data_IF_247914367916
#
_entry.id   IF_247914367916
#
_cell.length_a   1.000
_cell.length_b   1.000
_cell.length_c   1.000
_cell.angle_alpha   90.00
_cell.angle_beta   90.00
_cell.angle_gamma   90.00
#
_symmetry.space_group_name_H-M   'P 1'
#
loop_
_entity.id
_entity.type
_entity.pdbx_description
1 polymer ?
#
# COMPACT_ATOMS: atom_id res chain seq x y z
N UNK A 1 -36.46 5.83 9.08
CA UNK A 1 -36.21 4.74 9.70
C UNK A 1 -35.70 3.59 8.28
N UNK A 2 -34.15 3.36 8.68
CA UNK A 2 -33.29 2.66 7.62
C UNK A 2 -33.70 1.12 7.85
N UNK A 3 -34.44 0.40 7.59
CA UNK A 3 -34.22 -1.21 7.22
C UNK A 3 -33.49 -2.09 6.17
N UNK A 4 -32.65 -2.99 6.93
CA UNK A 4 -31.91 -3.87 6.36
C UNK A 4 -32.41 -4.81 5.01
N UNK A 5 -32.72 -3.94 3.67
CA UNK A 5 -32.96 -4.43 2.69
C UNK A 5 -32.38 -5.20 2.07
N UNK A 6 -31.61 -6.62 3.00
CA UNK A 6 -30.19 -7.37 2.19
C UNK A 6 -29.30 -6.36 1.45
N UNK A 7 -28.42 -5.69 1.62
CA UNK A 7 -27.51 -4.92 0.53
C UNK A 7 -28.82 -4.52 -0.87
N UNK A 8 -29.90 -4.65 -1.25
CA UNK A 8 -30.44 -4.28 -2.20
C UNK A 8 -30.23 -3.13 -3.18
N UNK A 9 -29.80 -2.10 -1.63
CA UNK A 9 -29.65 -0.65 -2.17
C UNK A 9 -28.08 -0.04 -1.96
N UNK A 10 -27.30 -1.15 -1.86
CA UNK A 10 -25.77 -1.17 -1.71
C UNK A 10 -25.39 -0.05 -2.93
N UNK A 11 -24.49 1.14 -2.81
CA UNK A 11 -23.64 1.56 -3.78
C UNK A 11 -22.69 0.60 -4.52
N UNK A 12 -22.20 0.63 -6.03
CA UNK A 12 -21.60 -0.28 -6.46
C UNK A 12 -20.54 0.91 -6.74
N UNK A 13 -18.95 0.17 -6.52
CA UNK A 13 -18.18 0.59 -7.28
C UNK A 13 -17.89 0.89 -8.31
N UNK A 14 -17.74 2.68 -8.45
CA UNK A 14 -17.08 2.95 -9.72
C UNK A 14 -15.25 2.74 -9.64
N UNK A 15 -14.85 2.56 -11.06
CA UNK A 15 -13.14 2.12 -11.25
C UNK A 15 -12.94 3.80 -11.37
N UNK A 16 -13.47 4.62 -11.73
CA UNK A 16 -13.05 6.06 -11.99
C UNK A 16 -13.76 6.89 -11.16
N UNK A 17 -12.57 7.80 -9.91
CA UNK A 17 -13.28 8.88 -8.81
C UNK A 17 -13.98 10.01 -10.01
N UNK A 18 -15.29 10.28 -9.20
CA UNK A 18 -16.26 11.29 -9.89
C UNK A 18 -15.75 12.88 -9.56
N UNK A 19 -15.96 13.66 -10.03
CA UNK A 19 -15.71 14.69 -9.77
C UNK A 19 -16.38 15.33 -8.66
N UNK A 20 -15.94 15.83 -7.41
CA UNK A 20 -17.17 16.09 -6.22
C UNK A 20 -17.74 17.27 -6.74
N UNK A 21 -19.07 16.90 -6.34
CA UNK A 21 -20.12 18.24 -6.72
C UNK A 21 -20.40 19.13 -5.96
N UNK A 22 -20.75 20.33 -6.05
CA UNK A 22 -21.14 21.06 -5.52
C UNK A 22 -21.88 20.54 -3.89
N UNK A 23 -21.78 21.89 -3.17
CA UNK A 23 -22.52 21.55 -1.96
C UNK A 23 -24.13 20.89 -2.35
N UNK A 24 -24.36 20.29 -1.91
CA UNK A 24 -26.19 19.68 -2.24
C UNK A 24 -27.08 20.09 -1.02
N UNK A 25 -28.28 20.52 -1.87
CA UNK A 25 -29.62 20.79 -0.78
C UNK A 25 -29.99 19.37 0.30
N UNK A 26 -30.06 18.16 -0.60
CA UNK A 26 -30.29 17.13 -0.05
C UNK A 26 -29.30 16.28 1.10
N UNK A 27 -29.63 16.40 2.33
CA UNK A 27 -28.83 16.34 3.34
C UNK A 27 -28.93 15.10 4.47
N UNK A 28 -28.09 14.59 5.10
CA UNK A 28 -28.68 13.57 5.95
C UNK A 28 -28.55 14.41 7.09
N UNK A 29 -28.96 15.02 8.30
CA UNK A 29 -29.02 14.72 9.79
C UNK A 29 -28.87 14.36 10.69
N UNK A 30 -27.57 13.84 11.37
CA UNK A 30 -28.15 12.94 12.32
C UNK A 30 -27.85 13.83 13.48
N UNK A 31 -28.52 13.42 14.33
CA UNK A 31 -29.11 14.16 16.00
C UNK A 31 -27.93 12.97 16.96
N UNK A 32 -27.79 13.73 18.00
CA UNK A 32 -26.95 13.28 18.55
C UNK A 32 -27.21 11.95 19.40
N UNK A 33 -26.67 11.05 19.61
CA UNK A 33 -26.62 9.54 19.65
C UNK A 33 -27.46 8.50 18.82
N UNK A 34 -27.78 9.51 17.86
CA UNK A 34 -28.34 8.70 16.41
C UNK A 34 -27.01 8.34 14.69
N UNK A 35 -27.18 7.96 14.21
CA UNK A 35 -26.09 6.62 13.64
C UNK A 35 -27.04 7.23 12.08
N UNK A 36 -26.36 7.32 11.00
CA UNK A 36 -26.44 6.51 9.52
C UNK A 36 -25.32 6.16 8.73
N UNK A 37 -26.02 4.88 8.17
CA UNK A 37 -26.10 3.63 7.38
C UNK A 37 -25.41 3.70 6.10
N UNK A 38 -24.46 3.05 6.17
CA UNK A 38 -24.04 3.02 4.36
C UNK A 38 -24.13 1.54 3.85
N UNK A 39 -24.44 1.12 2.88
CA UNK A 39 -24.33 -0.23 2.38
C UNK A 39 -23.55 -0.13 1.61
N UNK A 40 -22.28 -0.92 1.65
CA UNK A 40 -21.59 -1.19 0.40
C UNK A 40 -21.33 -2.66 -0.16
N UNK A 41 -22.58 -3.23 0.51
CA UNK A 41 -21.94 -4.43 -0.32
C UNK A 41 -20.87 -5.55 -0.07
N UNK A 42 -20.32 -6.35 -1.15
CA UNK A 42 -19.46 -7.16 -0.92
C UNK A 42 -18.28 -6.53 -1.71
N UNK A 43 -18.24 -5.40 -2.30
CA UNK A 43 -17.23 -5.01 -3.44
C UNK A 43 -15.91 -4.41 -2.81
N UNK A 44 -15.98 -4.23 -1.56
CA UNK A 44 -14.63 -3.71 -0.62
C UNK A 44 -13.35 -4.69 -1.14
N UNK A 45 -12.12 -4.69 -1.44
CA UNK A 45 -11.00 -4.80 -1.66
C UNK A 45 -10.88 -5.81 -0.84
N UNK A 46 -9.66 -6.91 -0.30
CA UNK A 46 -9.61 -7.67 1.01
C UNK A 46 -8.69 -6.80 1.93
N UNK A 47 -7.58 -6.01 1.21
CA UNK A 47 -6.43 -5.46 1.36
C UNK A 47 -6.18 -3.86 1.35
N UNK A 48 -5.28 -3.01 1.79
CA UNK A 48 -5.48 -1.68 1.44
C UNK A 48 -6.04 -0.84 2.57
N UNK A 49 -6.14 0.70 2.23
CA UNK A 49 -6.32 1.69 2.88
C UNK A 49 -8.01 2.09 2.29
N UNK A 50 -9.27 2.18 2.56
CA UNK A 50 -10.12 2.69 2.59
C UNK A 50 -10.06 3.87 3.03
N UNK A 51 -10.52 4.94 2.21
CA UNK A 51 -10.76 6.24 2.76
C UNK A 51 -11.65 6.54 2.64
N UNK A 52 -12.85 6.61 4.10
CA UNK A 52 -13.86 7.56 4.37
C UNK A 52 -14.44 8.58 4.21
N UNK A 53 -14.98 9.50 3.49
CA UNK A 53 -14.82 10.98 3.33
C UNK A 53 -16.15 11.78 3.53
N UNK A 54 -16.42 12.40 4.32
CA UNK A 54 -17.43 13.32 4.74
C UNK A 54 -17.63 14.39 4.17
N UNK A 55 -18.56 15.33 3.75
CA UNK A 55 -18.73 16.55 3.32
C UNK A 55 -19.99 17.12 4.56
N UNK A 56 -19.05 17.69 5.75
CA UNK A 56 -20.27 17.79 6.87
C UNK A 56 -20.36 19.30 7.88
N UNK A 57 -21.21 19.45 8.42
CA UNK A 57 -21.20 21.12 9.19
C UNK A 57 -21.99 21.05 10.34
N UNK A 58 -22.24 21.47 11.14
CA UNK A 58 -23.33 21.47 12.03
C UNK A 58 -24.33 22.23 11.73
N UNK A 59 -25.24 21.49 12.38
CA UNK A 59 -26.44 21.41 11.67
C UNK A 59 -27.20 22.82 12.12
N UNK A 60 -26.43 23.83 13.46
CA UNK A 60 -26.87 24.78 14.25
C UNK A 60 -25.45 25.60 14.63
N UNK A 61 -25.83 26.89 14.65
CA UNK A 61 -24.63 28.09 15.39
C UNK A 61 -24.80 27.84 16.48
N UNK A 62 -26.36 27.29 17.48
CA UNK A 62 -26.30 28.01 18.75
C UNK A 62 -25.62 26.53 19.90
N UNK A 63 -25.47 27.32 20.76
CA UNK A 63 -24.23 26.44 21.96
C UNK A 63 -23.37 26.47 21.25
N UNK A 64 -22.33 25.93 22.69
CA UNK A 64 -20.96 25.83 22.30
C UNK A 64 -20.44 24.72 22.04
N UNK A 65 -21.64 23.41 22.46
CA UNK A 65 -20.76 21.91 21.86
C UNK A 65 -20.72 21.52 20.64
N UNK A 66 -19.73 20.84 20.11
CA UNK A 66 -19.62 20.37 18.56
C UNK A 66 -20.13 19.15 18.70
N UNK A 67 -20.92 18.44 17.33
CA UNK A 67 -21.15 17.33 17.10
C UNK A 67 -19.66 16.49 16.90
N UNK A 68 -19.38 15.21 17.75
CA UNK A 68 -18.67 14.59 17.70
C UNK A 68 -19.15 12.83 16.55
N UNK A 69 -18.22 12.53 15.43
CA UNK A 69 -18.69 11.25 14.65
C UNK A 69 -17.73 10.40 14.99
N UNK A 70 -18.37 8.97 15.25
CA UNK A 70 -17.26 7.72 15.16
C UNK A 70 -17.68 7.04 14.12
N UNK A 71 -16.66 6.53 13.21
CA UNK A 71 -16.72 5.93 12.15
C UNK A 71 -16.89 3.99 12.47
N UNK A 72 -17.88 3.46 12.46
CA UNK A 72 -18.19 2.25 12.55
C UNK A 72 -18.42 1.27 11.17
N UNK A 73 -17.73 0.10 10.67
CA UNK A 73 -17.44 -1.05 10.09
C UNK A 73 -18.26 -2.29 10.54
N UNK A 74 -18.97 -2.87 9.83
CA UNK A 74 -19.72 -4.19 10.36
C UNK A 74 -20.33 -4.99 9.18
N UNK A 75 -21.10 -5.78 9.41
CA UNK A 75 -21.49 -7.05 8.49
C UNK A 75 -22.48 -7.04 9.24
N UNK A 76 -23.26 -7.93 8.44
CA UNK A 76 -24.52 -8.24 8.99
C UNK A 76 -25.54 -9.89 8.13
N UNK A 77 -24.74 -10.93 8.13
CA UNK A 77 -25.10 -11.82 7.59
C UNK A 77 -26.27 -12.84 7.38
N UNK A 78 -27.14 -12.45 8.93
CA UNK A 78 -28.74 -12.58 9.20
C UNK A 78 -29.29 -12.12 9.75
N UNK A 79 -30.43 -12.35 10.18
CA UNK A 79 -31.10 -11.75 11.35
C UNK A 79 -30.38 -11.43 12.76
N UNK A 80 -30.18 -12.72 12.78
CA UNK A 80 -29.46 -12.95 14.51
C UNK A 80 -28.14 -12.91 14.70
N UNK A 81 -27.39 -12.29 13.16
CA UNK A 81 -25.74 -12.25 13.14
C UNK A 81 -25.50 -10.97 12.48
N UNK A 82 -24.42 -10.28 13.35
CA UNK A 82 -24.10 -8.85 12.83
C UNK A 82 -22.89 -8.39 13.84
N UNK A 83 -22.16 -7.66 13.12
CA UNK A 83 -20.72 -7.04 14.03
C UNK A 83 -20.67 -5.97 13.16
N UNK A 84 -20.24 -5.50 14.03
CA UNK A 84 -20.00 -4.25 14.31
C UNK A 84 -19.09 -3.26 14.90
N UNK A 85 -18.00 -2.95 14.60
CA UNK A 85 -16.81 -2.40 15.43
C UNK A 85 -16.14 -1.06 15.03
N UNK A 86 -15.73 -0.01 15.70
CA UNK A 86 -14.96 1.25 15.62
C UNK A 86 -13.68 0.84 14.55
N UNK A 87 -13.69 1.02 13.84
CA UNK A 87 -12.37 1.16 12.85
C UNK A 87 -11.57 2.73 12.57
N UNK A 88 -12.12 4.02 13.11
CA UNK A 88 -12.07 5.09 12.85
C UNK A 88 -11.35 5.57 13.92
N UNK A 89 -10.40 4.58 14.88
CA UNK A 89 -9.79 5.40 15.63
C UNK A 89 -10.26 6.56 16.27
N UNK A 90 -9.73 7.35 16.73
CA UNK A 90 -10.31 8.81 17.20
C UNK A 90 -11.77 9.26 16.37
N UNK A 91 -12.65 9.86 17.65
CA UNK A 91 -13.82 10.53 16.90
C UNK A 91 -13.09 12.02 16.45
N UNK A 92 -13.99 11.99 15.09
CA UNK A 92 -13.90 13.35 14.70
C UNK A 92 -14.62 14.29 15.16
N UNK A 93 -14.39 15.59 15.60
CA UNK A 93 -15.43 16.81 15.91
C UNK A 93 -15.53 17.56 14.88
N UNK A 94 -16.74 17.93 14.61
CA UNK A 94 -17.04 18.41 13.41
C UNK A 94 -17.75 20.11 13.52
N UNK A 95 -16.39 20.56 13.11
CA UNK A 95 -16.33 22.38 13.78
C UNK A 95 -16.79 23.47 12.81
N UNK A 96 -17.23 22.72 11.24
CA UNK A 96 -17.73 23.61 10.50
C UNK A 96 -18.80 23.96 10.37
N UNK A 97 -19.09 25.25 10.41
CA UNK A 97 -20.23 26.10 10.47
C UNK A 97 -21.42 25.59 9.78
N UNK A 98 -22.38 26.29 10.22
CA UNK A 98 -23.68 25.79 9.13
C UNK A 98 -23.59 26.34 7.92
N UNK A 99 -24.27 25.90 6.76
CA UNK A 99 -24.11 26.41 5.44
C UNK A 99 -23.01 26.40 4.97
N UNK A 100 -21.48 26.13 5.59
CA UNK A 100 -20.70 26.10 5.15
C UNK A 100 -19.66 24.65 5.20
N UNK A 101 -20.18 23.37 4.95
CA UNK A 101 -19.70 22.45 5.00
C UNK A 101 -18.18 22.14 4.18
N UNK A 102 -17.82 21.33 5.33
CA UNK A 102 -16.19 21.26 4.76
C UNK A 102 -15.85 19.67 5.12
N UNK A 103 -14.97 19.03 4.08
CA UNK A 103 -14.24 17.73 4.21
C UNK A 103 -13.84 17.40 5.45
N UNK A 104 -14.14 15.79 5.94
CA UNK A 104 -13.32 15.24 7.17
C UNK A 104 -13.18 13.93 6.73
N UNK A 105 -12.48 13.05 7.27
CA UNK A 105 -11.99 11.60 6.67
C UNK A 105 -11.43 10.27 7.75
N UNK A 106 -11.57 9.28 7.66
CA UNK A 106 -11.04 8.01 8.12
C UNK A 106 -9.82 7.50 7.29
N UNK A 107 -8.99 6.95 7.38
CA UNK A 107 -8.53 6.05 6.87
C UNK A 107 -8.50 4.69 7.38
N UNK A 108 -9.04 3.84 7.12
CA UNK A 108 -9.15 2.60 7.86
C UNK A 108 -8.65 1.33 7.01
N UNK A 109 -7.29 0.61 7.27
CA UNK A 109 -6.87 -0.57 7.11
C UNK A 109 -7.82 -1.73 7.48
N UNK A 110 -8.23 -1.91 5.39
CA UNK A 110 -9.07 -3.10 5.31
C UNK A 110 -8.63 -4.79 6.09
N UNK A 111 -7.14 -4.69 6.14
CA UNK A 111 -6.92 -6.21 6.65
C UNK A 111 -7.43 -5.99 8.09
N UNK A 112 -7.56 -5.41 9.47
CA UNK A 112 -7.46 -4.65 10.51
C UNK A 112 -9.38 -4.88 10.41
N UNK A 113 -10.27 -4.62 9.52
CA UNK A 113 -11.09 -4.98 9.65
C UNK A 113 -11.88 -6.07 10.00
N UNK A 114 -12.97 -6.65 10.97
CA UNK A 114 -14.13 -7.52 11.16
C UNK A 114 -14.66 -7.52 9.29
N UNK A 115 -14.19 -8.67 9.05
CA UNK A 115 -14.83 -8.61 7.33
C UNK A 115 -15.92 -9.81 7.08
N UNK A 116 -16.56 -9.88 6.75
CA UNK A 116 -18.26 -10.78 6.43
C UNK A 116 -17.43 -11.87 5.58
N UNK A 117 -17.14 -13.07 6.42
CA UNK A 117 -16.74 -14.52 6.25
C UNK A 117 -17.67 -15.30 4.90
N UNK A 118 -18.93 -14.74 4.62
CA UNK A 118 -19.65 -14.79 3.67
C UNK A 118 -19.24 -14.23 2.02
N UNK A 119 -18.01 -13.60 2.43
CA UNK A 119 -17.92 -12.96 1.00
C UNK A 119 -16.99 -13.80 0.21
N UNK A 120 -17.01 -12.99 -1.29
CA UNK A 120 -16.57 -14.14 -2.28
C UNK A 120 -17.58 -16.07 -2.28
N UNK A 121 -18.20 -15.83 -1.21
CA UNK A 121 -18.77 -17.60 -1.48
C UNK A 121 -20.29 -17.34 -1.33
N UNK A 122 -21.16 -16.14 -1.08
CA UNK A 122 -22.08 -16.35 -1.15
C UNK A 122 -22.80 -15.39 -1.70
N UNK A 123 -23.93 -15.16 -3.20
CA UNK A 123 -24.70 -13.87 -3.72
C UNK A 123 -24.90 -13.11 -2.69
N UNK A 124 -24.63 -11.86 -3.15
CA UNK A 124 -24.87 -10.54 -2.74
C UNK A 124 -26.88 -10.60 -2.10
N UNK A 125 -27.30 -10.58 -1.53
CA UNK A 125 -28.96 -10.50 -0.90
C UNK A 125 -29.22 -12.09 -0.84
N UNK A 126 -28.35 -13.20 -1.37
CA UNK A 126 -28.66 -14.25 -0.57
C UNK A 126 -28.50 -14.37 0.86
N UNK A 127 -28.83 -15.68 1.57
CA UNK A 127 -28.95 -15.73 3.28
C UNK A 127 -27.58 -17.23 3.05
N UNK A 128 -26.87 -16.59 4.51
CA UNK A 128 -26.19 -15.51 4.40
C UNK A 128 -25.42 -14.62 3.45
N UNK A 129 -25.41 -13.36 3.92
CA UNK A 129 -25.80 -12.20 3.33
C UNK A 129 -24.26 -11.90 3.54
N UNK A 130 -23.42 -11.63 2.30
CA UNK A 130 -22.04 -11.22 2.19
C UNK A 130 -21.76 -10.02 2.85
N UNK A 131 -23.07 -9.10 2.56
CA UNK A 131 -22.72 -7.73 3.06
C UNK A 131 -22.08 -6.55 3.71
N UNK A 132 -21.34 -6.06 3.73
CA UNK A 132 -20.58 -4.83 4.57
C UNK A 132 -21.45 -3.71 4.97
N UNK A 133 -21.13 -3.16 5.50
CA UNK A 133 -21.48 -1.61 5.70
C UNK A 133 -20.57 -0.82 6.41
N UNK A 134 -21.16 0.40 6.63
CA UNK A 134 -20.58 1.45 7.56
C UNK A 134 -21.54 2.41 8.54
N UNK A 135 -20.84 2.51 9.53
CA UNK A 135 -22.21 3.79 10.68
C UNK A 135 -21.43 4.89 10.66
N UNK A 136 -21.77 6.18 10.54
CA UNK A 136 -21.29 7.25 11.12
C UNK A 136 -21.99 7.58 12.21
N UNK A 137 -21.79 7.32 13.33
CA UNK A 137 -22.62 7.63 14.86
C UNK A 137 -21.87 8.97 15.11
N UNK A 138 -23.31 10.37 15.64
CA UNK A 138 -23.10 10.86 16.40
C UNK A 138 -22.84 10.42 17.85
N UNK A 139 -21.37 10.69 18.10
CA UNK A 139 -21.17 10.18 19.77
C UNK A 139 -21.22 11.35 20.61
N UNK A 140 -22.17 12.75 20.45
CA UNK A 140 -22.26 13.54 21.12
C UNK A 140 -23.30 13.41 22.09
N UNK A 141 -22.80 13.80 23.64
CA UNK A 141 -23.32 13.47 24.78
C UNK A 141 -24.66 14.36 25.10
N UNK A 142 -24.01 15.60 23.91
CA UNK A 142 -25.11 16.88 24.30
C UNK A 142 -26.22 16.78 23.05
N UNK A 143 -26.93 17.44 23.16
CA UNK A 143 -28.45 17.56 22.20
C UNK A 143 -27.97 18.19 20.79
N UNK A 144 -26.32 17.52 19.70
CA UNK A 144 -26.15 18.67 19.31
C UNK A 144 -26.28 17.75 17.58
N UNK A 145 -26.58 18.14 16.86
CA UNK A 145 -26.92 17.25 15.28
C UNK A 145 -25.69 17.66 14.20
N UNK A 146 -25.08 17.08 13.63
CA UNK A 146 -24.65 17.08 12.23
C UNK A 146 -24.96 17.20 11.02
N UNK A 147 -24.89 17.92 10.11
CA UNK A 147 -25.46 17.55 8.67
C UNK A 147 -24.28 17.15 7.57
N UNK A 148 -24.93 16.36 6.58
CA UNK A 148 -23.38 15.28 5.62
C UNK A 148 -24.47 15.79 4.86
N UNK A 149 -24.02 16.54 3.46
CA UNK A 149 -24.38 16.82 2.25
C UNK A 149 -23.91 15.53 1.13
N UNK A 150 -22.52 15.11 1.35
CA UNK A 150 -21.72 14.38 0.59
C UNK A 150 -20.48 12.95 1.27
N UNK A 151 -21.17 11.84 0.81
CA UNK A 151 -20.14 11.10 1.42
C UNK A 151 -19.62 10.13 -0.01
N UNK A 152 -18.39 10.08 0.42
CA UNK A 152 -17.32 9.37 -0.86
C UNK A 152 -16.23 8.47 0.13
N UNK A 153 -16.34 7.03 -0.06
CA UNK A 153 -15.74 6.02 -0.02
C UNK A 153 -15.01 5.31 -1.13
N UNK A 154 -13.26 5.42 -0.81
CA UNK A 154 -12.45 5.27 -1.80
C UNK A 154 -11.35 3.79 -1.16
N UNK A 155 -11.60 2.68 -2.41
CA UNK A 155 -10.30 1.75 -1.64
C UNK A 155 -9.99 0.87 -2.92
N UNK A 156 -8.37 0.88 -2.67
CA UNK A 156 -7.73 1.34 -1.89
C UNK A 156 -7.58 2.97 -2.27
N UNK A 157 -7.59 3.81 -0.94
CA UNK A 157 -7.58 5.00 -1.58
C UNK A 157 -5.66 4.92 -1.45
N UNK A 158 -5.11 5.80 -2.78
CA UNK A 158 -3.96 6.40 -3.15
C UNK A 158 -3.67 7.37 -3.31
N UNK A 159 -2.77 8.64 -2.54
CA UNK A 159 -2.56 9.89 -3.33
C UNK A 159 -2.36 10.17 -4.57
N UNK A 160 -1.90 9.12 -5.19
CA UNK A 160 -1.34 8.82 -6.65
C UNK A 160 -1.98 8.03 -7.27
N UNK A 161 -2.26 8.07 -8.25
CA UNK A 161 -2.59 6.79 -9.36
C UNK A 161 -2.13 6.99 -10.69
N UNK A 162 -0.63 5.80 -11.13
CA UNK A 162 -0.30 4.88 -10.12
C UNK A 162 0.91 4.71 -9.25
N UNK A 163 0.46 4.34 -7.92
CA UNK A 163 1.13 4.09 -6.75
C UNK A 163 2.94 4.02 -7.42
N UNK A 164 3.69 4.65 -6.87
CA UNK A 164 5.01 5.50 -6.67
C UNK A 164 6.16 3.68 -6.78
N UNK A 165 5.41 2.60 -6.28
CA UNK A 165 5.77 1.66 -6.20
C UNK A 165 5.71 0.84 -7.99
N UNK A 166 4.32 0.93 -8.30
CA UNK A 166 4.19 0.59 -9.74
C UNK A 166 5.36 1.69 -10.64
N UNK A 167 5.24 2.44 -10.29
CA UNK A 167 5.66 4.09 -11.62
C UNK A 167 7.21 3.56 -11.44
N UNK A 168 8.00 2.87 -10.16
CA UNK A 168 9.56 2.73 -10.07
C UNK A 168 9.37 1.52 -10.96
N UNK A 169 8.48 0.85 -11.16
CA UNK A 169 8.94 -0.54 -11.78
C UNK A 169 8.19 -0.67 -13.53
N UNK A 170 7.28 -0.22 -13.54
CA UNK A 170 6.46 0.05 -14.98
C UNK A 170 6.91 1.55 -15.20
N UNK A 171 7.78 1.98 -15.72
CA UNK A 171 7.97 3.03 -16.12
C UNK A 171 6.82 3.96 -17.40
N UNK A 172 7.18 5.21 -17.70
CA UNK A 172 5.86 5.53 -19.18
C UNK A 172 6.17 4.34 -19.84
N UNK A 173 5.22 4.03 -20.51
CA UNK A 173 5.31 3.21 -21.53
C UNK A 173 5.60 4.18 -22.94
N UNK A 174 6.53 3.60 -23.81
CA UNK A 174 6.85 4.83 -24.77
C UNK A 174 6.58 4.32 -26.50
N UNK A 175 6.54 2.52 -26.32
CA UNK A 175 6.07 2.04 -27.73
C UNK A 175 4.95 0.87 -27.28
N UNK A 176 4.41 0.91 -28.61
CA UNK A 176 2.82 0.17 -28.26
C UNK A 176 3.49 -1.49 -28.85
N UNK A 177 4.46 -1.74 -28.99
CA UNK A 177 5.44 -3.15 -28.57
C UNK A 177 5.04 -3.52 -26.98
N UNK A 178 4.54 -4.97 -26.56
CA UNK A 178 4.37 -5.11 -25.54
C UNK A 178 6.01 -5.81 -25.23
N UNK A 179 6.41 -6.59 -26.39
CA UNK A 179 7.42 -7.71 -26.15
C UNK A 179 9.32 -6.66 -25.62
N UNK A 180 8.78 -5.34 -26.19
CA UNK A 180 10.01 -4.45 -26.45
C UNK A 180 9.59 -4.04 -25.04
N UNK A 181 8.56 -3.16 -24.60
CA UNK A 181 8.58 -3.27 -23.11
C UNK A 181 8.95 -3.75 -22.03
N UNK A 182 8.47 -4.83 -21.67
CA UNK A 182 8.51 -6.14 -21.66
C UNK A 182 10.19 -6.08 -20.97
N UNK A 183 11.16 -6.06 -22.15
CA UNK A 183 12.63 -6.08 -22.39
C UNK A 183 12.94 -4.64 -21.20
N UNK A 184 12.92 -3.78 -21.78
CA UNK A 184 13.02 -2.58 -21.04
C UNK A 184 12.74 -2.68 -19.45
N UNK A 185 11.63 -3.16 -19.00
CA UNK A 185 11.34 -3.07 -17.74
C UNK A 185 12.02 -4.53 -17.10
N UNK A 186 12.37 -5.58 -17.69
CA UNK A 186 13.06 -6.37 -17.14
C UNK A 186 14.23 -6.13 -16.73
N UNK A 187 15.03 -5.78 -17.90
CA UNK A 187 16.75 -5.16 -18.29
C UNK A 187 17.24 -4.08 -16.97
N UNK A 188 15.82 -3.31 -16.51
CA UNK A 188 15.92 -1.89 -15.51
C UNK A 188 15.93 -2.75 -14.50
N UNK A 189 14.75 -3.76 -14.23
CA UNK A 189 14.97 -4.14 -12.77
C UNK A 189 15.92 -5.18 -12.24
N UNK A 190 16.75 -6.52 -13.53
CA UNK A 190 17.32 -7.15 -12.90
C UNK A 190 18.92 -5.91 -12.53
N UNK A 191 18.92 -5.37 -13.92
CA UNK A 191 20.40 -4.64 -13.65
C UNK A 191 20.31 -3.45 -11.81
N UNK A 192 18.85 -2.85 -11.60
CA UNK A 192 19.02 -2.95 -10.03
C UNK A 192 19.00 -3.64 -9.18
N UNK A 193 18.22 -4.64 -9.14
CA UNK A 193 18.01 -6.08 -8.29
C UNK A 193 19.56 -6.70 -8.18
N UNK A 194 20.03 -7.28 -9.35
CA UNK A 194 21.42 -8.08 -9.07
C UNK A 194 22.64 -6.73 -9.22
N UNK A 195 22.90 -5.68 -9.08
CA UNK A 195 23.27 -4.88 -8.95
C UNK A 195 24.48 -4.54 -9.78
N UNK A 196 24.36 -4.98 -11.19
CA UNK A 196 25.23 -5.16 -12.08
C UNK A 196 24.56 -5.14 -13.28
N UNK A 197 25.26 -4.32 -14.37
CA UNK A 197 24.88 -4.71 -15.90
C UNK A 197 24.39 -6.23 -16.24
N UNK A 198 23.51 -6.24 -16.89
CA UNK A 198 23.18 -7.47 -17.46
C UNK A 198 23.23 -8.23 -19.00
N UNK A 199 23.53 -9.15 -18.62
CA UNK A 199 23.59 -9.24 -20.48
C UNK A 199 22.81 -9.91 -21.44
N UNK A 200 22.87 -9.57 -22.44
CA UNK A 200 21.49 -10.07 -23.40
C UNK A 200 21.03 -11.38 -23.03
N UNK A 201 21.62 -12.66 -22.99
CA UNK A 201 21.30 -13.53 -22.91
C UNK A 201 20.37 -13.52 -21.33
N UNK A 202 21.14 -12.66 -20.32
CA UNK A 202 20.46 -13.15 -19.42
C UNK A 202 18.96 -12.58 -19.12
N UNK A 203 18.92 -11.56 -20.18
CA UNK A 203 17.38 -10.49 -20.51
C UNK A 203 16.67 -11.60 -20.96
N UNK A 204 17.09 -12.45 -22.09
CA UNK A 204 16.41 -13.34 -23.34
C UNK A 204 15.80 -14.51 -22.17
N UNK A 205 16.57 -15.00 -21.46
CA UNK A 205 16.07 -16.26 -20.34
C UNK A 205 14.63 -15.62 -19.70
N UNK A 206 14.83 -14.41 -19.33
CA UNK A 206 13.68 -13.58 -18.57
C UNK A 206 12.66 -13.36 -19.84
N UNK A 207 12.80 -13.14 -20.79
CA UNK A 207 11.45 -13.20 -21.75
C UNK A 207 11.27 -13.85 -21.99
N UNK A 208 11.85 -15.08 -22.69
CA UNK A 208 11.75 -16.61 -22.67
C UNK A 208 10.73 -17.10 -21.36
N UNK A 209 10.45 -16.68 -20.39
CA UNK A 209 9.94 -17.13 -19.22
C UNK A 209 8.38 -16.24 -19.38
N UNK A 210 8.59 -14.79 -19.89
CA UNK A 210 7.71 -14.24 -20.13
C UNK A 210 6.62 -14.82 -20.91
N UNK A 211 7.50 -14.98 -22.39
CA UNK A 211 6.74 -15.37 -22.86
C UNK A 211 6.09 -16.46 -23.12
N UNK A 212 5.88 -17.72 -22.12
CA UNK A 212 5.61 -18.83 -21.84
C UNK A 212 4.10 -18.44 -20.42
N UNK A 213 4.62 -17.20 -20.11
CA UNK A 213 3.44 -17.10 -18.84
C UNK A 213 2.55 -16.11 -19.46
N UNK A 214 2.75 -15.27 -20.42
CA UNK A 214 1.81 -14.24 -20.67
C UNK A 214 0.60 -14.86 -20.91
N UNK A 215 0.47 -16.19 -21.63
CA UNK A 215 -0.91 -16.42 -22.15
C UNK A 215 -1.97 -17.21 -21.06
N UNK A 216 -1.02 -17.22 -19.94
CA UNK A 216 -2.19 -17.90 -18.70
C UNK A 216 -2.30 -16.66 -17.86
N UNK A 217 -2.24 -15.68 -18.15
CA UNK A 217 -2.46 -14.30 -17.44
C UNK A 217 -3.30 -13.50 -17.80
N UNK A 218 -4.08 -12.86 -16.55
CA UNK A 218 -5.28 -12.33 -17.27
C UNK A 218 -4.29 -10.88 -17.97
N UNK A 219 -3.42 -10.32 -17.60
CA UNK A 219 -3.00 -9.09 -17.98
C UNK A 219 -1.26 -8.60 -18.18
N UNK A 220 -0.56 -7.98 -18.68
CA UNK A 220 0.64 -7.88 -18.78
C UNK A 220 1.43 -8.08 -17.57
N UNK A 221 0.70 -7.02 -16.92
CA UNK A 221 1.36 -6.74 -15.52
C UNK A 221 1.17 -7.93 -14.89
N UNK A 222 0.64 -8.96 -14.46
CA UNK A 222 0.69 -10.27 -13.64
C UNK A 222 1.76 -10.85 -14.30
N UNK A 223 1.68 -11.02 -15.61
CA UNK A 223 3.08 -11.71 -16.46
C UNK A 223 4.46 -11.71 -15.59
N UNK A 224 4.14 -9.99 -15.72
CA UNK A 224 5.60 -9.31 -15.62
C UNK A 224 5.40 -10.17 -13.95
N UNK A 225 5.08 -9.44 -13.14
CA UNK A 225 5.06 -9.43 -11.83
C UNK A 225 5.66 -11.41 -11.57
N UNK A 226 5.27 -12.37 -12.44
CA UNK A 226 5.99 -13.63 -12.32
C UNK A 226 7.21 -13.86 -12.43
N UNK A 227 7.70 -12.86 -13.72
CA UNK A 227 9.03 -12.74 -14.13
C UNK A 227 9.79 -11.91 -13.20
N UNK A 228 9.47 -11.11 -12.72
CA UNK A 228 9.89 -10.29 -11.50
C UNK A 228 10.48 -10.85 -10.42
N UNK A 229 9.20 -11.36 -9.74
CA UNK A 229 9.66 -12.33 -8.92
C UNK A 229 10.34 -13.55 -8.44
N UNK A 230 10.67 -14.30 -10.07
CA UNK A 230 11.72 -15.28 -10.53
C UNK A 230 13.35 -14.41 -10.63
N UNK A 231 13.48 -12.70 -10.84
CA UNK A 231 14.58 -12.66 -10.68
C UNK A 231 14.87 -12.27 -9.18
N UNK A 232 13.86 -12.03 -8.24
CA UNK A 232 14.04 -12.04 -6.90
C UNK A 232 14.28 -13.03 -6.37
N UNK A 233 13.76 -14.67 -7.34
CA UNK A 233 14.17 -15.84 -6.32
C UNK A 233 15.73 -16.52 -6.89
N UNK A 234 16.55 -14.98 -7.45
CA UNK A 234 17.55 -15.89 -7.96
C UNK A 234 19.16 -15.90 -7.13
N UNK A 235 19.88 -16.82 -7.15
CA UNK A 235 20.80 -16.30 -6.35
C UNK A 235 21.79 -15.37 -6.47
N UNK A 236 21.68 -14.64 -7.52
CA UNK A 236 21.94 -13.36 -7.64
C UNK A 236 21.64 -12.29 -7.14
N UNK A 237 20.23 -12.36 -6.67
CA UNK A 237 19.50 -11.22 -6.03
C UNK A 237 20.07 -11.89 -4.15
N UNK A 238 19.17 -13.28 -4.20
CA UNK A 238 19.78 -13.67 -2.72
C UNK A 238 20.83 -13.34 -2.21
N UNK A 239 21.93 -13.69 -2.69
CA UNK A 239 23.33 -13.90 -2.51
C UNK A 239 24.19 -12.69 -2.91
N UNK A 240 25.46 -12.07 -2.18
CA UNK A 240 26.18 -11.16 -2.61
C UNK A 240 27.22 -12.28 -2.80
N UNK A 241 27.45 -13.04 -3.69
CA UNK A 241 27.94 -13.37 -4.99
C UNK A 241 29.13 -12.66 -6.03
N UNK A 242 30.56 -13.58 -5.35
CA UNK A 242 31.00 -12.78 -6.54
C UNK A 242 30.96 -13.19 -7.96
N UNK A 243 30.86 -12.16 -9.01
CA UNK A 243 31.20 -12.79 -10.10
C UNK A 243 32.62 -13.45 -10.54
N UNK A 244 32.23 -14.88 -10.43
CA UNK A 244 33.32 -15.84 -10.25
C UNK A 244 32.66 -16.32 -11.90
N UNK A 245 33.65 -15.79 -12.77
CA UNK A 245 34.46 -16.15 -14.16
C UNK A 245 35.03 -18.10 -14.04
N UNK A 246 34.75 -18.22 -15.07
CA UNK A 246 35.73 -19.69 -14.57
C UNK A 246 37.13 -19.48 -15.18
N UNK A 247 37.69 -20.01 -14.18
CA UNK A 247 39.66 -19.55 -14.58
C UNK A 247 39.87 -18.03 -13.37
N UNK A 248 39.01 -17.52 -12.74
CA UNK A 248 38.80 -16.25 -11.82
C UNK A 248 39.69 -17.11 -10.92
N UNK A 249 41.07 -16.39 -10.23
CA UNK A 249 41.87 -16.66 -9.22
C UNK A 249 41.29 -16.30 -7.83
N UNK A 250 41.35 -17.14 -6.70
CA UNK A 250 40.30 -17.03 -5.49
C UNK A 250 40.98 -16.02 -4.86
N UNK A 251 41.92 -15.17 -4.98
CA UNK A 251 42.47 -13.94 -4.64
C UNK A 251 42.03 -12.77 -5.70
N UNK A 252 41.45 -12.97 -6.68
CA UNK A 252 40.40 -11.62 -7.40
C UNK A 252 40.41 -10.67 -6.21
N UNK A 253 40.85 -9.04 -6.60
CA UNK A 253 40.38 -7.90 -6.11
C UNK A 253 38.79 -7.67 -6.25
N UNK A 254 38.29 -7.29 -5.79
CA UNK A 254 36.93 -7.11 -5.58
C UNK A 254 36.57 -6.08 -6.41
N UNK A 255 35.39 -5.80 -7.25
CA UNK A 255 35.20 -4.88 -8.34
C UNK A 255 34.27 -3.85 -7.58
N UNK A 256 34.45 -2.72 -7.97
CA UNK A 256 33.87 -1.33 -8.02
C UNK A 256 32.43 -1.77 -7.32
N UNK A 257 31.67 -2.50 -8.63
CA UNK A 257 30.13 -2.99 -8.48
C UNK A 257 30.07 -3.76 -7.49
N UNK A 258 31.02 -4.76 -7.08
CA UNK A 258 30.74 -5.43 -5.64
C UNK A 258 31.43 -4.99 -4.42
N UNK A 259 31.79 -4.10 -5.02
CA UNK A 259 32.28 -2.91 -3.36
C UNK A 259 31.23 -2.35 -2.80
N UNK A 260 30.49 -1.70 -4.07
CA UNK A 260 29.36 -0.67 -3.66
C UNK A 260 28.27 -1.52 -3.65
N UNK A 261 28.15 -2.95 -3.54
CA UNK A 261 27.00 -4.06 -2.91
C UNK A 261 27.32 -4.15 -1.72
N UNK A 262 28.30 -4.26 -1.22
CA UNK A 262 29.13 -4.80 0.07
C UNK A 262 28.58 -3.72 0.68
N UNK A 263 29.21 -2.88 0.38
CA UNK A 263 29.03 -1.42 1.62
C UNK A 263 27.87 -0.79 1.80
N UNK A 264 26.91 -1.11 0.27
CA UNK A 264 25.46 -1.23 1.39
C UNK A 264 24.47 -1.69 1.97
N UNK A 265 24.94 -3.18 1.19
CA UNK A 265 24.25 -4.49 2.42
C UNK A 265 25.02 -3.81 3.89
N UNK A 266 26.16 -3.38 4.08
CA UNK A 266 26.62 -3.48 5.04
C UNK A 266 26.27 -2.19 6.49
N UNK A 267 25.89 -1.25 5.97
CA UNK A 267 25.71 -0.05 6.46
C UNK A 267 23.79 0.31 6.35
N UNK A 268 23.74 -0.62 4.97
CA UNK A 268 21.81 0.47 5.09
C UNK A 268 21.45 -1.90 4.98
N UNK A 269 21.65 -2.34 5.01
CA UNK A 269 20.66 -3.73 5.08
C UNK A 269 20.07 -3.63 3.72
N UNK A 270 20.33 -2.88 2.76
CA UNK A 270 19.62 -2.79 1.38
C UNK A 270 20.42 -2.36 -0.18
N UNK A 271 19.53 -2.15 -1.46
CA UNK A 271 20.99 -1.89 -2.32
C UNK A 271 21.71 -0.63 -2.56
N UNK A 272 22.69 -0.43 -3.02
CA UNK A 272 23.41 0.78 -3.27
C UNK A 272 22.43 1.69 -4.01
N UNK A 273 22.72 2.94 -3.68
CA UNK A 273 21.81 4.00 -4.68
C UNK A 273 22.53 3.97 -5.65
N UNK A 274 21.74 5.24 -6.64
CA UNK A 274 21.98 5.83 -7.69
C UNK A 274 23.61 6.18 -7.90
N UNK A 275 23.88 7.26 -6.72
CA UNK A 275 25.19 8.05 -6.71
C UNK A 275 26.41 6.96 -6.48
N UNK A 276 26.57 5.67 -5.61
CA UNK A 276 27.03 4.91 -5.27
C UNK A 276 27.33 3.85 -6.11
N UNK A 277 25.80 3.49 -7.00
CA UNK A 277 26.38 2.59 -8.33
C UNK A 277 27.09 3.41 -9.14
N UNK A 278 26.69 4.81 -9.59
CA UNK A 278 27.18 5.63 -10.53
C UNK A 278 28.87 5.52 -10.32
N UNK A 279 29.21 5.98 -9.43
CA UNK A 279 30.77 6.11 -8.57
C UNK A 279 31.44 4.70 -8.85
N UNK A 280 31.12 3.18 -8.70
CA UNK A 280 31.51 2.44 -8.93
C UNK A 280 31.35 1.90 -10.46
N UNK A 281 30.15 2.57 -11.32
CA UNK A 281 30.19 2.06 -12.92
C UNK A 281 31.76 2.75 -13.10
N UNK A 282 32.07 4.12 -12.78
CA UNK A 282 33.08 4.61 -13.51
C UNK A 282 34.44 4.21 -12.77
N UNK A 283 34.29 3.15 -12.09
CA UNK A 283 36.12 2.69 -11.73
C UNK A 283 36.36 3.50 -10.38
N UNK A 284 35.88 4.56 -9.92
CA UNK A 284 36.21 5.13 -8.48
C UNK A 284 35.71 5.02 -7.96
N UNK A 285 35.42 3.87 -7.12
CA UNK A 285 34.98 3.69 -5.63
C UNK A 285 35.90 2.87 -4.96
N UNK A 286 36.85 2.63 -5.49
CA UNK A 286 38.76 1.99 -5.20
C UNK A 286 39.29 2.81 -5.10
N UNK A 287 39.10 3.83 -4.91
CA UNK A 287 39.96 5.16 -4.21
C UNK A 287 39.87 5.31 -2.85
N UNK A 288 40.82 5.39 -2.02
CA UNK A 288 40.51 5.85 -0.92
C UNK A 288 39.52 7.08 -0.40
N UNK A 289 39.53 8.05 -0.84
CA UNK A 289 39.56 9.46 -0.48
C UNK A 289 38.06 8.84 -1.41
N UNK A 290 37.42 8.73 -2.24
CA UNK A 290 36.03 8.49 -2.84
C UNK A 290 35.34 7.50 -1.78
N UNK A 291 36.09 6.75 -1.54
CA UNK A 291 35.17 5.08 -0.76
C UNK A 291 35.18 6.14 0.43
N UNK A 292 35.89 6.70 1.32
CA UNK A 292 35.55 7.40 2.19
C UNK A 292 34.78 8.52 2.10
N UNK A 293 34.44 9.05 1.62
CA UNK A 293 33.45 10.17 0.92
C UNK A 293 32.10 9.78 1.13
N UNK A 294 31.93 8.64 0.28
CA UNK A 294 30.82 8.01 0.21
C UNK A 294 30.48 6.93 1.41
N UNK A 295 31.55 6.25 2.43
CA UNK A 295 31.15 5.55 3.33
C UNK A 295 30.32 6.76 4.64
N UNK A 296 30.96 7.78 4.71
CA UNK A 296 30.25 9.40 5.24
C UNK A 296 29.16 9.52 5.25
N UNK A 297 28.52 9.41 3.70
CA UNK A 297 27.44 10.46 3.29
C UNK A 297 26.49 8.90 3.91
N UNK A 298 26.96 7.86 3.59
CA UNK A 298 26.13 6.64 3.62
C UNK A 298 25.51 6.78 4.95
N UNK A 299 26.96 7.18 5.67
CA UNK A 299 26.44 6.79 7.38
C UNK A 299 25.84 7.76 8.03
N UNK A 300 25.68 9.03 7.14
CA UNK A 300 24.49 10.27 7.62
C UNK A 300 22.82 10.08 6.71
N UNK A 301 22.80 9.18 6.22
CA UNK A 301 21.92 8.64 5.64
C UNK A 301 21.02 7.47 6.55
N UNK A 302 19.63 8.65 6.77
CA UNK A 302 18.85 7.88 7.69
C UNK A 302 18.79 6.06 7.65
N UNK A 303 18.93 5.54 6.56
CA UNK A 303 19.02 4.10 6.27
C UNK A 303 19.99 3.08 7.46
N UNK A 304 21.31 4.33 7.11
CA UNK A 304 22.26 3.78 8.54
C UNK A 304 21.81 3.47 9.90
N UNK A 305 20.40 3.80 10.28
CA UNK A 305 19.55 3.20 11.68
C UNK A 305 19.59 1.75 11.71
N UNK A 306 19.34 1.11 10.18
CA UNK A 306 19.34 -0.15 10.02
C UNK A 306 20.14 -0.86 10.63
N UNK A 307 20.98 -0.50 9.95
CA UNK A 307 22.55 -1.12 10.54
C UNK A 307 22.64 -1.52 12.16
N UNK A 308 22.48 -0.58 12.80
CA UNK A 308 22.51 -0.48 14.07
C UNK A 308 21.36 -1.61 15.09
N UNK A 309 19.90 -1.64 14.78
CA UNK A 309 19.35 -2.01 14.50
C UNK A 309 19.29 -3.70 14.47
N UNK A 310 19.72 -4.05 12.99
CA UNK A 310 19.77 -5.54 12.93
C UNK A 310 20.63 -5.98 13.45
N UNK A 311 22.07 -5.31 13.39
CA UNK A 311 23.01 -5.87 14.25
C UNK A 311 22.88 -6.25 15.81
N UNK A 312 22.34 -4.93 16.37
CA UNK A 312 22.09 -5.31 17.63
C UNK A 312 21.34 -6.23 18.32
N UNK A 313 20.31 -6.49 17.52
CA UNK A 313 18.96 -7.81 17.46
C UNK A 313 20.29 -8.94 17.49
N UNK A 314 20.56 -9.06 16.13
CA UNK A 314 21.22 -10.46 16.07
C UNK A 314 22.43 -10.61 17.24
N UNK A 315 23.68 -9.63 17.42
CA UNK A 315 24.50 -9.61 18.64
C UNK A 315 23.89 -9.79 19.82
N UNK A 316 22.67 -9.87 20.26
CA UNK A 316 21.95 -10.19 20.83
C UNK A 316 21.39 -11.15 21.01
N UNK A 317 21.32 -11.77 20.06
CA UNK A 317 19.98 -13.08 19.90
C UNK A 317 18.75 -12.43 20.01
N UNK A 318 18.56 -12.03 19.48
CA UNK A 318 16.75 -10.90 20.39
C UNK A 318 15.72 -11.59 19.61
N UNK A 319 16.30 -12.47 18.34
CA UNK A 319 15.54 -12.91 17.79
C UNK A 319 14.48 -14.41 17.72
N UNK A 320 15.00 -14.44 19.08
CA UNK A 320 14.13 -15.49 20.00
C UNK A 320 13.37 -14.63 20.57
N UNK A 321 12.96 -13.32 21.24
CA UNK A 321 11.96 -12.68 21.73
C UNK A 321 10.67 -12.80 20.87
N UNK A 322 10.94 -12.85 19.30
CA UNK A 322 9.77 -12.86 18.68
C UNK A 322 8.98 -14.21 18.56
N UNK A 323 9.41 -14.82 19.39
CA UNK A 323 8.67 -16.40 19.75
C UNK A 323 7.86 -16.29 20.97
N UNK A 324 8.40 -15.32 21.82
CA UNK A 324 8.05 -15.36 23.21
C UNK A 324 6.50 -14.67 23.44
N UNK A 325 5.51 -15.82 23.38
CA UNK A 325 4.07 -15.66 24.29
C UNK A 325 4.90 -14.49 25.50
N UNK A 326 3.66 -13.75 25.64
CA UNK A 326 3.44 -13.31 27.42
C UNK A 326 2.10 -13.91 27.41
N UNK A 327 1.68 -14.60 28.23
CA UNK A 327 0.50 -14.71 29.22
C UNK A 327 0.18 -13.58 29.51
#
# INVERSE_FOLDING_TARGET
>A
HWSYGGAKYAWKPAAERPAVPAVLSDVVIIPANQKFKVDVGDGLPDTGIMRVRIRAARASSEGKHLPTVRLHFGNQASNDSRVSVDVGGRDITIDAPPGKPRFYHWDVPLTEAPRNAFRHIQKLGQLPNPAEFLELRNTSSTPVALVIDYVEIIAPALDQWPPESHTRIFHERKTADEKTYAREVISRFMARTWRRPVSDTEVNQKLALYAKLRPQCEDFQEAMVEVLASVLASPKFLYLIRADEEGTPANRRVTDLELAARLAFFLWSSLPDAELLASAKHGKLSDAKVLEQQAKRMLADPRAARFARHYTRQWLGMDQLEFVKID
#
